data_IF_726277209450
#
_entry.id   IF_726277209450
#
_cell.length_a   1.000
_cell.length_b   1.000
_cell.length_c   1.000
_cell.angle_alpha   90.00
_cell.angle_beta   90.00
_cell.angle_gamma   90.00
#
_symmetry.space_group_name_H-M   'P 1'
#
loop_
_entity.id
_entity.type
_entity.pdbx_description
1 polymer ?
#
# COMPACT_ATOMS: atom_id res chain seq x y z
N UNK A 1 15.34 -2.86 -18.35
CA UNK A 1 15.94 -4.40 -18.75
C UNK A 1 15.00 -4.38 -19.74
N UNK A 2 15.45 -4.88 -20.61
CA UNK A 2 14.97 -5.42 -22.09
C UNK A 2 14.20 -6.59 -21.51
N UNK A 3 13.26 -6.72 -22.31
CA UNK A 3 12.12 -7.84 -22.62
C UNK A 3 11.46 -7.86 -20.67
N UNK A 4 11.46 -7.49 -19.79
CA UNK A 4 11.30 -7.68 -18.06
C UNK A 4 11.60 -9.24 -17.54
N UNK A 5 11.62 -9.25 -16.57
CA UNK A 5 11.87 -10.68 -15.88
C UNK A 5 11.13 -11.23 -14.97
N UNK A 6 9.80 -10.95 -15.54
CA UNK A 6 8.40 -11.42 -14.94
C UNK A 6 8.18 -11.02 -13.64
N UNK A 7 8.32 -10.25 -12.91
CA UNK A 7 7.99 -10.08 -11.69
C UNK A 7 6.70 -9.17 -11.30
N UNK A 8 6.67 -8.47 -12.36
CA UNK A 8 4.98 -8.35 -12.43
C UNK A 8 3.86 -9.11 -12.28
N UNK A 9 4.16 -10.13 -12.97
CA UNK A 9 3.54 -11.89 -13.54
C UNK A 9 3.29 -12.61 -11.94
N UNK A 10 4.56 -12.43 -11.17
CA UNK A 10 4.77 -13.30 -9.78
C UNK A 10 3.92 -12.07 -8.69
N UNK A 11 4.14 -10.86 -8.59
CA UNK A 11 3.37 -9.57 -8.46
C UNK A 11 2.01 -10.20 -7.81
N UNK A 12 1.39 -10.21 -9.68
CA UNK A 12 -0.02 -10.39 -10.14
C UNK A 12 -0.44 -11.69 -9.20
N UNK A 13 0.21 -12.91 -9.08
CA UNK A 13 0.18 -14.59 -8.60
C UNK A 13 -0.26 -13.33 -7.06
N UNK A 14 0.64 -12.92 -6.28
CA UNK A 14 0.51 -13.19 -4.83
C UNK A 14 -0.10 -11.44 -4.37
N UNK A 15 -0.95 -10.67 -5.52
CA UNK A 15 -1.69 -9.52 -5.36
C UNK A 15 -2.34 -9.50 -4.22
N UNK A 16 -3.12 -10.61 -3.62
CA UNK A 16 -3.94 -10.75 -2.50
C UNK A 16 -3.00 -10.52 -0.86
N UNK A 17 -1.69 -11.09 -1.06
CA UNK A 17 -1.12 -11.00 0.22
C UNK A 17 -0.12 -9.77 0.05
N UNK A 18 0.53 -9.22 -0.94
CA UNK A 18 1.04 -7.92 -0.80
C UNK A 18 -0.22 -7.06 -0.70
N UNK A 19 -1.56 -7.32 -0.45
CA UNK A 19 -2.84 -5.74 -0.57
C UNK A 19 -2.96 -6.01 1.07
N UNK A 20 -2.50 -7.40 1.58
CA UNK A 20 -2.87 -7.59 2.84
C UNK A 20 -1.87 -7.25 4.21
N UNK A 21 -0.15 -7.36 3.49
CA UNK A 21 0.86 -6.72 4.03
C UNK A 21 0.48 -5.37 3.93
N UNK A 22 0.02 -4.75 2.72
CA UNK A 22 0.18 -3.40 2.61
C UNK A 22 -0.71 -2.73 3.81
N UNK A 23 -2.29 -2.84 3.74
CA UNK A 23 -3.13 -2.83 4.92
C UNK A 23 -2.45 -2.60 6.58
N UNK A 24 -1.79 -4.29 6.55
CA UNK A 24 -1.36 -4.57 7.96
C UNK A 24 -0.41 -3.21 8.11
N UNK A 25 0.91 -2.85 7.15
CA UNK A 25 1.89 -2.01 7.24
C UNK A 25 1.54 -0.70 7.61
N UNK A 26 0.08 -0.04 7.00
CA UNK A 26 -0.30 1.52 6.70
C UNK A 26 -1.11 1.60 8.09
N UNK A 27 -1.96 0.36 8.27
CA UNK A 27 -2.76 0.35 9.79
C UNK A 27 -1.63 0.93 11.27
N UNK A 28 -0.37 -0.10 10.91
CA UNK A 28 0.59 -0.17 12.35
C UNK A 28 1.27 0.50 12.28
N UNK A 29 1.72 1.49 11.06
CA UNK A 29 2.48 2.45 11.72
C UNK A 29 1.91 3.29 12.36
N UNK A 30 2.88 4.38 13.55
CA UNK A 30 2.57 4.86 14.16
C UNK A 30 2.37 6.44 14.04
N UNK A 31 2.87 6.76 12.74
CA UNK A 31 2.57 8.08 11.90
C UNK A 31 0.91 8.73 12.19
N UNK A 32 0.87 10.05 12.57
CA UNK A 32 -0.34 9.93 12.31
C UNK A 32 -0.94 10.23 10.78
N UNK A 33 -0.26 11.24 9.87
CA UNK A 33 -0.75 11.99 8.29
C UNK A 33 0.11 10.98 7.24
N UNK A 34 1.21 10.19 7.68
CA UNK A 34 1.46 8.90 7.04
C UNK A 34 3.10 9.54 6.94
N UNK A 35 3.88 8.65 6.61
CA UNK A 35 5.65 8.65 6.30
C UNK A 35 5.91 7.98 5.05
N UNK A 36 7.63 8.27 5.17
CA UNK A 36 8.36 7.79 3.96
C UNK A 36 8.26 6.14 4.11
N UNK A 37 8.09 5.54 5.17
CA UNK A 37 7.86 3.92 5.38
C UNK A 37 6.34 3.22 5.37
N UNK A 38 5.48 4.02 5.48
CA UNK A 38 4.14 3.45 5.28
C UNK A 38 3.57 3.85 4.10
N UNK A 39 2.96 4.91 3.86
CA UNK A 39 2.30 5.65 2.37
C UNK A 39 3.04 6.38 1.48
N UNK A 40 4.62 6.64 1.76
CA UNK A 40 5.62 7.38 1.06
C UNK A 40 5.41 8.65 1.82
N UNK A 41 5.94 9.74 0.40
CA UNK A 41 6.26 11.05 0.63
C UNK A 41 5.23 11.68 1.00
N UNK A 42 4.61 12.02 2.10
CA UNK A 42 3.39 12.78 2.11
C UNK A 42 3.63 14.63 1.59
N UNK A 43 2.42 15.06 1.04
CA UNK A 43 2.67 16.16 0.45
C UNK A 43 2.05 17.18 1.19
N UNK A 44 2.45 18.76 1.79
CA UNK A 44 2.10 19.61 2.35
C UNK A 44 0.92 19.86 2.07
N UNK A 45 0.12 19.44 1.79
CA UNK A 45 -0.85 19.72 1.46
C UNK A 45 -2.05 18.17 2.09
N UNK A 46 -1.05 17.03 1.94
CA UNK A 46 -1.46 15.78 2.28
C UNK A 46 -2.53 15.45 3.47
N UNK A 47 -3.30 16.48 4.10
CA UNK A 47 -4.26 15.65 4.88
C UNK A 47 -5.13 14.96 4.51
N UNK A 48 -4.96 13.52 5.32
CA UNK A 48 -6.25 12.47 5.41
C UNK A 48 -5.10 11.23 4.47
N UNK A 49 -3.90 11.87 3.90
CA UNK A 49 -3.06 10.72 2.83
C UNK A 49 -3.10 9.01 3.78
N UNK A 50 -2.67 8.82 4.86
CA UNK A 50 -2.71 7.89 5.60
C UNK A 50 -4.08 7.45 5.87
N UNK A 51 -5.09 7.97 6.27
CA UNK A 51 -6.51 7.52 6.21
C UNK A 51 -7.10 6.83 5.50
N UNK A 52 -7.07 7.83 4.16
CA UNK A 52 -7.29 7.31 2.69
C UNK A 52 -6.79 6.27 2.13
N UNK A 53 -5.67 5.91 2.27
CA UNK A 53 -4.76 4.66 1.85
C UNK A 53 -4.97 3.73 2.96
N UNK A 54 -5.14 3.91 4.26
CA UNK A 54 -5.71 2.59 5.08
C UNK A 54 -7.23 2.31 4.52
N UNK A 55 -8.11 2.98 4.17
CA UNK A 55 -9.36 2.44 3.68
C UNK A 55 -9.12 2.61 2.24
N UNK A 56 -8.38 2.41 1.23
CA UNK A 56 -7.89 1.83 0.15
C UNK A 56 -7.70 0.48 0.38
N UNK A 57 -6.60 0.12 0.56
CA UNK A 57 -6.02 -1.16 1.44
C UNK A 57 -6.76 -2.21 1.79
N UNK A 58 -7.74 -1.88 2.90
CA UNK A 58 -8.77 -2.93 3.71
C UNK A 58 -10.00 -3.02 2.68
N UNK A 59 -10.61 -2.17 1.57
CA UNK A 59 -11.44 -1.66 0.90
C UNK A 59 -11.14 -3.02 -0.23
N UNK A 60 -9.70 -3.10 -0.57
CA UNK A 60 -9.40 -3.82 -1.52
C UNK A 60 -9.25 -5.72 -1.38
N UNK A 61 -8.36 -5.48 0.32
CA UNK A 61 -8.49 -6.55 1.13
C UNK A 61 -9.65 -7.44 1.20
N UNK A 62 -10.69 -6.56 1.31
CA UNK A 62 -12.10 -7.65 1.55
C UNK A 62 -12.57 -8.16 0.29
N UNK A 63 -12.34 -7.58 -0.89
CA UNK A 63 -12.95 -7.89 -2.06
C UNK A 63 -12.21 -9.46 -2.79
N UNK A 64 -11.37 -9.68 -2.27
CA UNK A 64 -10.04 -10.66 -2.42
C UNK A 64 -10.23 -12.12 -1.79
#
# INVERSE_FOLDING_TARGET
>A
IPEGIGLSGRLYELHAELLRGAAELVCGCPCAEGCPACVGAVSVNGEETKALTARLTQALTRQL
#
